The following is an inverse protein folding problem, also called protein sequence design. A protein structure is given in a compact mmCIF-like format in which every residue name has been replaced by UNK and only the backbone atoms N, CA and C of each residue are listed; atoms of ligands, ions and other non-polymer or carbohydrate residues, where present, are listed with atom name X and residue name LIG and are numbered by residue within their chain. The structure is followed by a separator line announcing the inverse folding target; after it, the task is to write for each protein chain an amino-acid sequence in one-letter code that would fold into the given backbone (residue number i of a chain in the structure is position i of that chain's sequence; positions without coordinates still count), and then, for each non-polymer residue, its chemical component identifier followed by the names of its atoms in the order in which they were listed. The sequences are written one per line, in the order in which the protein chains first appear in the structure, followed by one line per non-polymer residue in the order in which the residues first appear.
data_IF_854010908243
#
_entry.id   IF_854010908243
#
_cell.length_a   1.000
_cell.length_b   1.000
_cell.length_c   1.000
_cell.angle_alpha   90.00
_cell.angle_beta   90.00
_cell.angle_gamma   90.00
#
_symmetry.space_group_name_H-M   'P 1'
#
loop_
_entity.id
_entity.type
_entity.pdbx_description
1 polymer ?
#
# COMPACT_ATOMS: atom_id res chain seq x y z
N UNK A 1 -6.77 3.31 -17.56
CA UNK A 1 -6.59 2.54 -16.55
C UNK A 1 -7.17 3.05 -15.81
N UNK A 2 -7.85 2.17 -14.63
CA UNK A 2 -8.66 2.26 -13.57
C UNK A 2 -7.81 3.47 -12.72
N UNK A 3 -8.25 4.61 -11.53
CA UNK A 3 -7.34 4.65 -10.61
C UNK A 3 -7.80 4.33 -9.06
N UNK A 4 -6.76 4.32 -8.52
CA UNK A 4 -6.99 3.60 -7.17
C UNK A 4 -6.03 4.54 -6.09
N UNK A 5 -6.76 4.56 -4.73
CA UNK A 5 -6.32 5.12 -3.69
C UNK A 5 -5.37 4.31 -2.56
N UNK A 6 -4.19 4.40 -2.84
CA UNK A 6 -2.94 3.85 -2.18
C UNK A 6 -3.15 4.09 -1.03
N UNK A 7 -3.51 3.06 0.21
CA UNK A 7 -3.37 3.01 1.69
C UNK A 7 -2.35 2.38 1.80
N UNK A 8 -1.56 2.99 3.41
CA UNK A 8 -0.76 1.97 3.95
C UNK A 8 -1.11 1.65 5.56
N UNK A 9 -0.60 0.78 5.98
CA UNK A 9 -0.91 0.06 7.32
C UNK A 9 0.50 0.30 7.51
N UNK A 10 0.80 1.52 9.18
CA UNK A 10 1.78 1.46 9.76
C UNK A 10 2.07 0.95 10.60
N UNK A 11 3.31 0.83 10.83
CA UNK A 11 3.75 0.04 11.94
C UNK A 11 3.18 0.38 13.27
N UNK A 12 2.79 -0.17 14.61
CA UNK A 12 2.21 0.31 15.44
C UNK A 12 1.25 0.26 15.70
N UNK A 13 0.50 0.93 16.85
CA UNK A 13 -1.49 0.45 17.07
C UNK A 13 -1.12 2.41 17.44
N UNK A 14 -2.65 2.60 17.23
CA UNK A 14 -2.96 3.80 17.99
C UNK A 14 -3.93 3.59 19.01
N UNK A 15 -3.63 3.98 20.48
CA UNK A 15 -4.66 3.54 21.80
C UNK A 15 -5.33 4.92 21.37
N UNK A 16 -6.69 4.59 21.61
CA UNK A 16 -7.65 5.75 22.28
C UNK A 16 -7.78 5.67 23.15
N UNK A 17 -8.50 7.37 24.03
CA UNK A 17 -8.26 7.74 25.25
C UNK A 17 -9.46 6.51 26.54
N UNK A 18 -10.05 5.54 25.86
CA UNK A 18 -10.52 4.63 26.30
C UNK A 18 -9.83 3.25 26.37
N UNK A 19 -8.09 3.21 25.69
CA UNK A 19 -7.71 1.95 25.99
C UNK A 19 -7.93 1.05 24.24
N UNK A 20 -8.75 1.27 23.64
CA UNK A 20 -8.73 0.65 22.33
C UNK A 20 -7.81 0.57 21.29
N UNK A 21 -7.43 -0.48 21.12
CA UNK A 21 -6.29 -0.41 19.63
C UNK A 21 -6.56 -0.21 18.45
N UNK A 22 -6.36 0.45 17.76
CA UNK A 22 -6.46 1.09 16.05
C UNK A 22 -5.52 0.83 15.17
N UNK A 23 -5.78 0.03 14.14
CA UNK A 23 -4.69 -0.40 13.45
C UNK A 23 -4.41 1.24 12.57
N UNK A 24 -2.94 1.48 12.55
CA UNK A 24 -2.52 2.75 12.03
C UNK A 24 -2.48 3.22 10.35
N UNK A 25 -3.72 3.62 9.67
CA UNK A 25 -3.53 3.18 8.77
C UNK A 25 -3.32 5.27 8.19
N UNK A 26 -2.44 5.23 6.81
CA UNK A 26 -2.08 6.38 6.13
C UNK A 26 -2.96 6.54 4.64
N UNK A 27 -3.72 7.46 4.62
CA UNK A 27 -3.36 7.87 2.69
C UNK A 27 -2.42 7.86 2.26
N UNK A 28 -1.86 7.46 1.23
CA UNK A 28 -0.62 7.41 0.65
C UNK A 28 -0.86 8.55 -0.76
N UNK A 29 -1.69 7.95 -1.43
CA UNK A 29 -1.87 8.99 -3.07
C UNK A 29 -2.80 8.24 -3.79
N UNK A 30 -2.84 8.79 -4.99
CA UNK A 30 -3.50 8.51 -6.00
C UNK A 30 -2.64 7.23 -6.72
N UNK A 31 -2.57 6.19 -7.32
CA UNK A 31 -2.32 5.55 -8.11
C UNK A 31 -3.23 5.27 -9.35
N UNK A 32 -2.53 4.62 -10.77
CA UNK A 32 -3.40 4.18 -11.42
C UNK A 32 -2.57 2.43 -11.94
N UNK A 33 -3.39 1.43 -12.38
CA UNK A 33 -3.24 0.15 -12.40
C UNK A 33 -4.61 -0.44 -13.38
N UNK A 34 -3.78 -2.01 -13.32
CA UNK A 34 -4.90 -2.59 -14.32
C UNK A 34 -5.27 -3.40 -13.13
N UNK A 35 -5.26 -3.83 -11.60
CA UNK A 35 -5.31 -4.40 -10.93
C UNK A 35 -4.77 -3.29 -9.39
N UNK A 36 -5.32 -3.57 -8.44
CA UNK A 36 -4.94 -3.47 -6.97
C UNK A 36 -3.28 -3.41 -7.45
N UNK A 37 -3.00 -4.76 -7.46
CA UNK A 37 -1.77 -4.53 -6.96
C UNK A 37 -0.91 -4.46 -8.35
N UNK A 38 -1.32 -3.94 -9.02
CA UNK A 38 -0.25 -3.41 -10.21
C UNK A 38 -0.38 -1.59 -9.63
N UNK A 39 -1.57 -0.99 -9.20
CA UNK A 39 -1.56 0.32 -8.78
C UNK A 39 -0.64 0.35 -7.93
N UNK A 40 -0.39 -0.53 -6.50
CA UNK A 40 0.57 -0.66 -5.35
C UNK A 40 1.98 -0.65 -6.18
N UNK A 41 2.21 -1.62 -7.08
CA UNK A 41 3.52 -1.55 -7.52
C UNK A 41 4.10 -0.35 -8.09
N UNK A 42 2.92 0.12 -8.96
CA UNK A 42 3.68 1.30 -9.51
C UNK A 42 4.06 2.23 -8.57
N UNK A 43 2.75 2.59 -7.39
CA UNK A 43 3.55 3.53 -6.50
C UNK A 43 4.48 3.36 -5.44
N UNK A 44 4.83 2.04 -5.45
CA UNK A 44 6.02 1.79 -4.61
C UNK A 44 7.67 1.86 -5.59
N UNK A 45 6.82 1.60 -6.77
CA UNK A 45 7.91 2.08 -7.75
C UNK A 45 8.91 3.45 -8.22
N UNK A 46 7.84 4.24 -8.01
CA UNK A 46 8.23 5.44 -8.25
C UNK A 46 7.35 6.50 -7.00
N UNK A 47 7.73 6.68 -5.90
CA UNK A 47 6.76 7.13 -5.14
C UNK A 47 6.71 8.51 -5.35
N UNK A 48 5.71 9.80 -5.33
CA UNK A 48 5.48 11.22 -5.60
C UNK A 48 6.33 11.76 -4.52
N UNK A 49 6.71 10.96 -3.35
CA UNK A 49 7.32 11.85 -2.37
C UNK A 49 8.15 10.77 -1.48
N UNK A 50 9.46 11.23 -0.29
CA UNK A 50 10.09 10.49 0.01
C UNK A 50 9.27 9.62 0.86
N UNK A 51 9.72 7.97 0.97
CA UNK A 51 8.94 7.35 2.25
C UNK A 51 9.63 6.69 3.28
N UNK A 52 10.06 6.58 4.10
CA UNK A 52 10.54 5.53 4.73
C UNK A 52 9.75 4.06 5.20
N UNK A 53 10.01 3.66 4.20
CA UNK A 53 9.62 2.43 4.20
C UNK A 53 9.12 1.17 5.46
N UNK A 54 10.42 1.45 6.27
CA UNK A 54 10.69 0.63 7.23
C UNK A 54 9.75 0.59 8.57
N UNK A 55 8.78 1.97 8.41
CA UNK A 55 7.66 2.20 8.75
C UNK A 55 6.36 1.82 8.37
N UNK A 56 6.34 1.03 7.67
CA UNK A 56 4.95 0.56 6.55
C UNK A 56 5.25 -0.96 6.90
N UNK A 57 3.78 -1.81 7.07
CA UNK A 57 3.66 -2.93 7.52
C UNK A 57 3.23 -3.46 6.09
N UNK A 58 2.19 -2.91 5.68
CA UNK A 58 1.62 -3.44 4.45
C UNK A 58 0.59 -2.17 3.19
N UNK A 59 1.12 -2.15 2.06
CA UNK A 59 0.35 -1.44 1.55
C UNK A 59 -0.97 -2.33 0.94
N UNK A 60 -2.03 -1.45 0.16
CA UNK A 60 -2.75 -1.69 -0.82
C UNK A 60 -4.23 -0.46 -1.34
N UNK A 61 -4.69 -1.40 -2.05
CA UNK A 61 -5.02 -0.22 -2.82
C UNK A 61 -6.75 -0.18 -3.19
N UNK A 62 -7.32 0.96 -3.71
CA UNK A 62 -8.81 1.00 -3.47
C UNK A 62 -9.06 1.46 -4.39
N UNK A 63 -9.98 1.03 -5.23
CA UNK A 63 -10.57 1.56 -6.30
C UNK A 63 -11.55 2.76 -6.37
N UNK A 64 -10.92 3.72 -7.39
CA UNK A 64 -11.81 4.88 -7.59
C UNK A 64 -13.10 4.65 -8.11
N UNK A 65 -14.24 4.20 -8.06
CA UNK A 65 -15.02 4.18 -9.01
C UNK A 65 -16.66 4.46 -7.83
N UNK A 66 -17.73 4.40 -8.82
CA UNK A 66 -19.39 4.76 -8.31
C UNK A 66 -19.65 3.55 -8.33
N UNK A 67 -19.26 2.77 -7.30
CA UNK A 67 -19.96 0.89 -7.70
C UNK A 67 -19.93 0.98 -6.42
N UNK A 68 -20.66 -0.27 -5.67
CA UNK A 68 -21.30 -0.79 -4.55
C UNK A 68 -20.22 -2.01 -3.96
N UNK A 69 -19.10 -2.04 -5.18
CA UNK A 69 -18.36 -3.00 -4.96
C UNK A 69 -17.14 -2.50 -4.64
N UNK A 70 -16.88 -1.02 -4.12
CA UNK A 70 -15.47 -0.29 -3.17
C UNK A 70 -15.95 0.02 -1.72
N UNK A 71 -14.77 0.13 -1.10
CA UNK A 71 -14.73 0.87 0.03
C UNK A 71 -14.72 -0.83 1.27
N UNK A 72 -13.52 -1.44 0.53
CA UNK A 72 -13.36 -2.87 1.18
C UNK A 72 -12.63 -2.94 2.32
N UNK A 73 -12.17 -1.58 2.76
CA UNK A 73 -11.45 -1.20 4.33
C UNK A 73 -10.17 -2.14 3.87
N UNK A 74 -9.35 -3.00 3.29
CA UNK A 74 -8.28 -3.61 3.59
C UNK A 74 -8.98 -4.82 3.03
N UNK A 75 -9.97 -5.07 3.05
CA UNK A 75 -10.07 -6.27 2.34
C UNK A 75 -9.41 -6.95 1.48
N UNK A 76 -8.93 -5.99 0.50
CA UNK A 76 -8.06 -6.20 -0.65
C UNK A 76 -7.04 -6.95 -0.35
N UNK A 77 -5.89 -7.39 -1.42
CA UNK A 77 -5.15 -8.01 -1.23
C UNK A 77 -3.78 -7.36 -0.41
N UNK A 78 -3.12 -7.63 0.59
CA UNK A 78 -2.02 -6.89 1.39
C UNK A 78 -1.14 -7.02 0.62
N UNK A 79 -0.82 -6.18 0.47
CA UNK A 79 1.27 -5.79 -0.65
C UNK A 79 2.09 -5.69 0.54
N UNK A 80 3.00 -6.69 1.35
CA UNK A 80 3.56 -6.68 2.22
C UNK A 80 5.01 -6.39 1.73
N UNK A 81 5.73 -4.78 2.10
CA UNK A 81 6.49 -4.16 1.75
C UNK A 81 7.75 -4.80 1.64
N UNK A 82 7.70 -5.94 2.55
CA UNK A 82 9.38 -6.98 2.41
C UNK A 82 9.18 -7.60 1.50
N UNK A 83 7.70 -8.19 0.70
CA UNK A 83 8.07 -8.82 -0.56
C UNK A 83 8.25 -8.05 -1.95
N UNK A 84 7.73 -7.16 -2.04
CA UNK A 84 8.26 -5.86 -2.72
C UNK A 84 10.11 -5.49 -2.78
N UNK A 85 10.69 -5.30 -1.61
CA UNK A 85 12.07 -5.28 -1.49
C UNK A 85 12.54 -6.56 -2.19
N UNK A 86 11.89 -7.81 -1.15
CA UNK A 86 13.03 -8.78 -1.99
C UNK A 86 13.03 -9.20 -3.41
N UNK A 87 11.64 -8.66 -4.38
CA UNK A 87 11.87 -8.87 -5.56
C UNK A 87 12.76 -7.99 -6.13
N UNK A 88 13.29 -6.39 -5.62
CA UNK A 88 13.94 -5.18 -6.20
C UNK A 88 15.16 -5.75 -5.46
N UNK A 89 15.47 -6.51 -4.35
CA UNK A 89 16.92 -7.24 -4.27
C UNK A 89 17.31 -8.58 -4.63
N UNK A 90 16.29 -9.31 -5.29
CA UNK A 90 16.93 -10.84 -5.95
C UNK A 90 16.74 -10.18 -7.12
N UNK A 91 16.21 -9.22 -8.06
CA UNK A 91 16.43 -8.75 -9.00
C UNK A 91 17.52 -7.75 -9.83
N UNK A 92 18.64 -7.66 -8.91
CA UNK A 92 19.91 -6.61 -9.30
C UNK A 92 20.88 -7.70 -9.29
N UNK A 93 21.16 -9.33 -9.47
CA UNK A 93 22.18 -10.06 -9.71
C UNK A 93 22.04 -11.00 -11.03
N UNK A 94 21.62 -10.11 -12.01
CA UNK A 94 21.51 -10.34 -13.26
C UNK A 94 21.84 -8.94 -14.64
N UNK A 95 23.14 -8.26 -13.79
CA UNK A 95 23.80 -7.47 -14.61
C UNK A 95 25.28 -7.85 -14.30
N UNK A 96 25.46 -8.86 -14.70
CA UNK A 96 27.46 -8.80 -15.40
C UNK A 96 27.61 -10.22 -16.21
#
# INVERSE_FOLDING_TARGET
MPSYLVLAAMKGRFVSETGNTYDNFQFMGYSDGADPMAAVSAFFDAPPYPIVWGDVEYLWAERLADDDANGHLGDYERVYVETLRARWEGGGAEAE
#
